data_IF_561648439300
#
_entry.id   IF_561648439300
#
_cell.length_a   1.000
_cell.length_b   1.000
_cell.length_c   1.000
_cell.angle_alpha   90.00
_cell.angle_beta   90.00
_cell.angle_gamma   90.00
#
_symmetry.space_group_name_H-M   'P 1'
#
loop_
_entity.id
_entity.type
_entity.pdbx_description
1 polymer ?
#
# COMPACT_ATOMS: atom_id res chain seq x y z
N UNK A 1 52.69 23.95 23.76
CA UNK A 1 52.59 23.35 22.48
C UNK A 1 51.37 22.10 23.26
N UNK A 2 50.00 21.85 22.95
CA UNK A 2 48.87 21.01 23.53
C UNK A 2 48.80 20.55 21.94
N UNK A 3 49.03 19.40 21.69
CA UNK A 3 48.33 18.20 20.20
C UNK A 3 47.13 17.91 21.13
N UNK A 4 46.31 17.61 20.25
CA UNK A 4 45.20 17.34 20.25
C UNK A 4 44.73 16.22 19.27
N UNK A 5 44.62 15.23 20.04
CA UNK A 5 44.44 13.94 18.84
C UNK A 5 43.29 13.63 19.00
N UNK A 6 42.66 13.59 17.62
CA UNK A 6 41.44 13.47 16.68
C UNK A 6 41.38 11.96 16.61
N UNK A 7 40.67 11.03 17.30
CA UNK A 7 40.25 9.42 17.29
C UNK A 7 39.07 9.28 16.04
N UNK A 8 39.01 9.61 14.65
CA UNK A 8 37.93 9.24 13.84
C UNK A 8 37.18 7.95 14.32
N UNK A 9 36.31 7.48 14.80
CA UNK A 9 35.42 6.26 14.46
C UNK A 9 34.85 6.12 13.47
N UNK A 10 35.21 5.27 12.49
CA UNK A 10 34.66 4.90 11.08
C UNK A 10 33.25 3.63 12.10
N UNK A 11 32.20 4.06 11.54
CA UNK A 11 31.19 3.42 12.10
C UNK A 11 31.00 2.79 10.46
N UNK A 12 31.09 1.36 10.07
CA UNK A 12 30.55 1.10 8.97
C UNK A 12 28.96 0.17 9.25
N UNK A 13 28.56 1.07 8.72
CA UNK A 13 27.03 0.23 8.94
C UNK A 13 26.01 -0.53 7.51
N UNK A 14 26.63 -1.84 7.91
CA UNK A 14 26.23 -3.50 6.56
C UNK A 14 24.74 -2.65 6.84
N UNK A 15 24.24 -2.59 5.93
CA UNK A 15 22.69 -2.62 5.58
C UNK A 15 22.10 -3.92 4.62
N UNK A 16 21.96 -4.49 5.93
CA UNK A 16 20.99 -6.17 5.72
C UNK A 16 19.83 -6.07 4.45
N UNK A 17 20.26 -5.83 2.79
CA UNK A 17 19.20 -6.05 2.30
C UNK A 17 17.92 -6.56 2.43
N UNK A 18 16.99 -6.56 3.13
CA UNK A 18 15.48 -7.36 3.48
C UNK A 18 14.96 -7.60 1.79
N UNK A 19 15.56 -8.61 1.48
CA UNK A 19 14.33 -9.10 0.18
C UNK A 19 13.19 -9.16 0.73
N UNK A 20 12.35 -8.48 0.28
CA UNK A 20 10.68 -8.28 0.33
C UNK A 20 10.35 -10.05 -0.29
N UNK A 21 10.30 -11.02 0.36
CA UNK A 21 9.64 -11.88 -0.28
C UNK A 21 8.29 -11.47 -0.44
N UNK A 22 7.79 -12.00 -1.79
CA UNK A 22 6.33 -11.63 -2.43
C UNK A 22 5.32 -12.88 -1.53
N UNK A 23 6.17 -13.90 -1.09
CA UNK A 23 5.08 -15.13 -0.56
C UNK A 23 5.66 -15.29 0.85
N UNK A 24 5.25 -15.57 1.86
CA UNK A 24 5.95 -15.96 3.01
C UNK A 24 6.02 -17.81 2.62
N UNK A 25 7.27 -18.08 2.75
CA UNK A 25 7.64 -19.47 1.93
C UNK A 25 7.17 -20.82 3.33
N UNK A 26 6.88 -20.14 4.56
CA UNK A 26 6.25 -21.35 5.20
C UNK A 26 5.15 -21.45 5.07
N UNK A 27 4.23 -20.19 5.05
CA UNK A 27 2.79 -20.43 5.05
C UNK A 27 1.95 -20.49 3.41
N UNK A 28 2.70 -20.11 2.96
CA UNK A 28 2.59 -19.60 1.44
C UNK A 28 1.28 -18.56 1.20
N UNK A 29 1.18 -17.39 2.47
CA UNK A 29 0.50 -16.08 2.68
C UNK A 29 1.50 -15.28 1.66
N UNK A 30 0.28 -14.63 0.98
CA UNK A 30 0.81 -13.70 -0.31
C UNK A 30 0.35 -11.77 0.50
N UNK A 31 1.71 -11.24 0.25
CA UNK A 31 1.55 -10.02 0.89
C UNK A 31 0.87 -9.45 -0.19
N UNK A 32 -0.19 -8.23 0.13
CA UNK A 32 -0.27 -6.96 -0.81
C UNK A 32 0.87 -5.89 -0.68
N UNK A 33 1.61 -6.05 -1.87
CA UNK A 33 1.95 -4.99 -1.82
C UNK A 33 1.17 -3.30 -2.41
N UNK A 34 1.62 -2.54 -2.26
CA UNK A 34 0.82 -1.15 -2.45
C UNK A 34 2.26 -0.10 -3.37
N UNK A 35 1.59 0.52 -4.21
CA UNK A 35 2.49 1.93 -4.85
C UNK A 35 1.39 2.96 -4.88
N UNK A 36 2.17 3.97 -4.37
CA UNK A 36 1.52 5.30 -3.82
C UNK A 36 2.10 6.61 -4.66
N UNK A 37 1.51 6.74 -6.00
CA UNK A 37 1.99 7.79 -6.85
C UNK A 37 0.95 9.12 -6.47
N UNK A 38 2.46 9.87 -6.56
CA UNK A 38 1.12 11.14 -6.45
C UNK A 38 1.87 12.60 -7.90
N UNK A 39 0.75 12.64 -8.56
CA UNK A 39 1.17 13.39 -10.19
C UNK A 39 1.57 12.48 -10.92
N UNK A 40 1.67 11.35 -11.11
CA UNK A 40 2.37 10.74 -11.23
C UNK A 40 3.96 10.30 -11.26
N UNK A 41 4.11 10.81 -9.89
CA UNK A 41 5.45 10.53 -9.70
C UNK A 41 5.32 9.44 -8.40
N UNK A 42 6.16 8.58 -8.23
CA UNK A 42 6.28 7.32 -6.84
C UNK A 42 6.93 8.35 -5.67
N UNK A 43 5.62 7.87 -4.80
CA UNK A 43 6.55 8.89 -3.48
C UNK A 43 6.56 7.82 -2.30
N UNK A 44 5.86 6.19 -2.43
CA UNK A 44 6.08 5.37 -1.40
C UNK A 44 5.83 4.20 -2.10
N UNK A 45 6.07 2.75 -1.38
CA UNK A 45 5.82 2.09 -1.85
C UNK A 45 6.26 1.11 -0.40
N UNK A 46 5.11 0.02 0.01
CA UNK A 46 5.24 -0.72 1.28
C UNK A 46 4.20 -2.39 0.95
N UNK A 47 4.52 -3.16 1.81
CA UNK A 47 3.41 -4.51 1.70
C UNK A 47 2.53 -3.78 2.79
N UNK A 48 0.85 -4.01 2.26
CA UNK A 48 0.10 -3.52 3.17
C UNK A 48 -0.02 -4.73 4.32
N UNK A 49 -0.20 -4.40 5.52
CA UNK A 49 -0.69 -5.44 6.72
C UNK A 49 -2.20 -5.07 7.19
N UNK A 50 -3.45 -5.74 6.86
CA UNK A 50 -4.40 -5.76 7.57
C UNK A 50 -4.25 -5.75 9.19
N UNK A 51 -4.89 -4.59 9.95
CA UNK A 51 -5.80 -3.58 9.94
C UNK A 51 -4.78 -2.54 9.77
N UNK A 52 -3.92 -2.63 9.95
CA UNK A 52 -3.22 -1.13 9.65
C UNK A 52 -2.86 -0.12 8.98
N UNK A 53 -2.67 1.09 9.53
CA UNK A 53 -2.70 2.37 8.15
C UNK A 53 -1.45 2.49 8.43
N UNK A 54 -1.17 3.46 6.93
CA UNK A 54 0.36 2.97 6.51
C UNK A 54 0.00 4.81 6.11
N UNK A 55 0.80 5.41 6.68
CA UNK A 55 0.90 7.24 6.68
C UNK A 55 2.12 7.44 5.80
N UNK A 56 1.71 8.94 5.09
CA UNK A 56 2.22 9.04 4.59
C UNK A 56 2.54 10.64 4.17
N UNK A 57 3.10 11.51 3.76
CA UNK A 57 3.40 13.09 3.93
C UNK A 57 3.15 13.04 2.41
N UNK A 58 2.06 13.87 2.03
CA UNK A 58 2.23 14.28 0.59
C UNK A 58 2.52 15.53 0.15
N UNK A 59 2.92 15.92 -1.15
CA UNK A 59 3.60 17.48 -1.49
C UNK A 59 3.01 18.27 -0.91
N UNK A 60 1.10 17.77 -1.21
CA UNK A 60 0.63 19.13 -0.75
C UNK A 60 0.14 19.56 0.93
N UNK A 61 1.11 18.74 1.61
CA UNK A 61 1.06 18.98 3.31
C UNK A 61 -0.04 18.48 3.70
N UNK A 62 -0.61 17.24 3.00
CA UNK A 62 -1.75 16.48 3.99
C UNK A 62 -1.02 15.41 4.41
N UNK A 63 -1.85 14.88 5.55
CA UNK A 63 -1.69 13.50 5.73
C UNK A 63 -1.73 12.58 5.57
N UNK A 64 -1.73 11.72 4.85
CA UNK A 64 -2.60 10.83 4.50
C UNK A 64 -2.37 9.24 5.19
N UNK A 65 -3.51 8.72 5.05
CA UNK A 65 -3.98 7.60 5.62
C UNK A 65 -3.96 6.54 4.46
N UNK A 66 -3.51 5.20 4.55
CA UNK A 66 -3.92 3.85 3.55
C UNK A 66 -4.14 2.79 4.33
N UNK A 67 -5.12 2.54 4.37
CA UNK A 67 -5.21 1.18 4.96
C UNK A 67 -5.99 0.13 3.94
N UNK A 68 -5.68 -0.64 3.92
CA UNK A 68 -6.13 -2.38 2.60
C UNK A 68 -6.54 -3.02 3.81
N UNK A 69 -7.74 -3.89 3.45
CA UNK A 69 -8.36 -4.43 3.94
C UNK A 69 -9.28 -6.03 3.10
N UNK A 70 -8.75 -6.57 3.48
CA UNK A 70 -9.17 -8.41 2.73
C UNK A 70 -10.57 -7.94 3.40
N UNK A 71 -11.80 -8.17 2.00
CA UNK A 71 -12.70 -8.17 1.89
C UNK A 71 -13.17 -9.73 1.83
N UNK A 72 -13.65 -10.20 3.08
CA UNK A 72 -13.77 -11.76 3.71
C UNK A 72 -15.21 -12.54 2.89
N UNK A 73 -15.99 -11.49 2.79
CA UNK A 73 -17.47 -11.01 2.24
C UNK A 73 -18.11 -10.40 1.41
N UNK A 74 -17.55 -10.26 0.21
CA UNK A 74 -18.16 -10.18 -1.06
C UNK A 74 -19.03 -11.01 -1.27
N UNK A 75 -19.86 -11.31 -0.91
CA UNK A 75 -21.33 -12.93 -1.33
C UNK A 75 -21.24 -12.11 -2.82
N UNK A 76 -20.78 -12.75 -3.56
CA UNK A 76 -20.98 -12.85 -5.33
C UNK A 76 -22.54 -13.05 -5.22
N UNK A 77 -23.26 -12.26 -4.50
CA UNK A 77 -24.38 -12.63 -5.44
C UNK A 77 -24.20 -12.37 -7.05
N UNK A 78 -24.49 -13.70 -7.76
CA UNK A 78 -24.76 -13.52 -8.87
C UNK A 78 -24.33 -12.52 -9.74
N UNK A 79 -23.36 -12.45 -10.15
CA UNK A 79 -23.05 -12.51 -11.16
C UNK A 79 -22.71 -13.77 -12.03
N UNK A 80 -24.11 -13.75 -12.92
CA UNK A 80 -24.41 -15.20 -13.51
C UNK A 80 -23.08 -15.29 -14.57
N UNK A 81 -22.54 -16.73 -14.27
CA UNK A 81 -22.02 -17.77 -15.57
C UNK A 81 -20.33 -17.09 -16.25
N UNK A 82 -20.25 -16.08 -16.22
CA UNK A 82 -19.18 -15.24 -16.97
C UNK A 82 -17.73 -15.31 -16.63
N UNK A 83 -17.42 -16.09 -15.32
CA UNK A 83 -15.97 -15.56 -15.00
C UNK A 83 -15.28 -16.94 -14.19
N UNK A 84 -14.65 -17.76 -14.58
CA UNK A 84 -14.34 -19.07 -14.17
C UNK A 84 -13.63 -18.58 -12.60
N UNK A 85 -12.93 -17.39 -12.31
CA UNK A 85 -11.94 -16.93 -11.33
C UNK A 85 -12.38 -15.54 -11.47
N UNK A 86 -12.73 -14.62 -10.44
CA UNK A 86 -12.93 -13.67 -10.12
C UNK A 86 -11.52 -13.16 -8.98
N UNK A 87 -11.25 -11.83 -9.06
CA UNK A 87 -10.26 -11.39 -8.24
C UNK A 87 -10.42 -11.35 -6.63
N UNK A 88 -9.36 -11.37 -5.84
CA UNK A 88 -10.09 -11.11 -4.38
C UNK A 88 -9.81 -9.47 -4.49
N UNK A 89 -11.22 -9.50 -3.79
CA UNK A 89 -11.44 -7.79 -3.40
C UNK A 89 -10.90 -7.14 -2.38
N UNK A 90 -10.38 -6.08 -2.13
CA UNK A 90 -10.33 -5.57 -0.79
C UNK A 90 -10.89 -4.34 -0.61
N UNK A 91 -11.13 -3.68 0.12
CA UNK A 91 -11.57 -2.77 0.98
C UNK A 91 -10.69 -1.51 0.98
N UNK A 92 -10.79 -0.31 0.29
CA UNK A 92 -9.59 0.49 0.47
C UNK A 92 -9.96 1.54 0.89
N UNK A 93 -9.55 2.06 2.51
CA UNK A 93 -9.79 3.27 3.11
C UNK A 93 -8.78 4.11 3.21
N UNK A 94 -8.88 5.70 2.68
CA UNK A 94 -8.12 6.69 3.03
C UNK A 94 -8.36 7.52 3.96
N UNK A 95 -7.41 8.04 4.95
CA UNK A 95 -8.00 8.62 6.20
C UNK A 95 -6.90 10.12 6.67
N UNK A 96 -7.44 10.83 7.06
CA UNK A 96 -6.79 12.16 6.91
C UNK A 96 -5.60 11.46 8.72
N UNK A 97 -4.45 12.12 8.43
CA UNK A 97 -4.14 11.20 10.12
C UNK A 97 -3.32 12.66 10.05
N UNK A 98 -3.59 14.32 10.24
CA UNK A 98 -2.96 14.92 10.90
C UNK A 98 -3.48 15.24 12.36
N UNK A 99 -4.45 14.49 12.90
CA UNK A 99 -5.44 15.00 13.70
C UNK A 99 -5.00 13.71 14.86
N UNK A 100 -5.01 13.69 15.91
CA UNK A 100 -4.96 12.62 16.99
C UNK A 100 -5.31 11.39 16.79
N UNK A 101 -6.87 11.27 16.18
CA UNK A 101 -7.08 10.10 15.55
C UNK A 101 -7.31 10.08 14.06
N UNK A 102 -7.03 8.82 13.49
CA UNK A 102 -7.49 8.96 11.54
C UNK A 102 -8.95 9.30 11.54
N UNK A 103 -9.04 10.42 10.66
CA UNK A 103 -10.13 10.67 9.78
C UNK A 103 -10.66 10.04 8.55
N UNK A 104 -11.87 9.26 8.51
CA UNK A 104 -12.45 8.28 7.10
C UNK A 104 -12.49 10.11 5.92
N UNK A 105 -11.47 9.89 4.82
CA UNK A 105 -11.95 10.51 3.90
C UNK A 105 -12.86 10.04 2.61
N UNK A 106 -12.60 8.73 2.64
CA UNK A 106 -13.34 7.83 1.51
C UNK A 106 -12.94 6.64 2.16
N UNK A 107 -13.36 5.56 1.08
CA UNK A 107 -13.52 4.00 1.27
C UNK A 107 -14.27 3.78 -0.29
N UNK A 108 -13.30 2.52 -0.70
CA UNK A 108 -14.04 1.88 -2.05
C UNK A 108 -13.53 0.30 -1.66
N UNK A 109 -13.87 -0.70 -2.93
CA UNK A 109 -14.16 -1.09 -3.07
C UNK A 109 -12.54 -1.71 -4.72
N UNK A 110 -12.01 -2.34 -4.80
CA UNK A 110 -11.19 -3.00 -5.41
C UNK A 110 -10.17 -4.11 -5.72
N UNK A 111 -10.24 -4.86 -6.51
CA UNK A 111 -9.56 -5.58 -7.05
C UNK A 111 -7.92 -5.82 -6.34
N UNK A 112 -7.40 -6.97 -5.72
CA UNK A 112 -6.11 -7.15 -4.96
C UNK A 112 -5.52 -6.88 -5.87
N UNK A 113 -5.52 -7.12 -7.43
CA UNK A 113 -4.44 -6.30 -8.51
C UNK A 113 -5.15 -5.34 -9.08
N UNK A 114 -5.35 -4.02 -9.26
CA UNK A 114 -5.92 -2.80 -9.53
C UNK A 114 -4.94 -2.13 -9.16
N UNK A 115 -5.31 -0.67 -10.44
CA UNK A 115 -5.23 0.87 -10.13
C UNK A 115 -6.11 1.52 -9.81
N UNK A 116 -6.09 2.37 -8.87
CA UNK A 116 -7.44 3.03 -8.27
C UNK A 116 -6.93 4.54 -8.05
N UNK A 117 -7.30 5.21 -8.82
CA UNK A 117 -6.87 6.60 -8.89
C UNK A 117 -7.77 7.54 -7.71
N UNK A 118 -6.99 8.71 -6.99
CA UNK A 118 -8.21 9.43 -6.18
C UNK A 118 -7.85 10.63 -5.86
N UNK A 119 -8.54 11.77 -6.36
CA UNK A 119 -8.43 13.23 -6.35
C UNK A 119 -9.90 14.16 -6.76
N UNK A 120 -9.85 15.35 -6.74
CA UNK A 120 -10.69 15.77 -7.04
C UNK A 120 -11.70 15.97 -8.42
N UNK A 121 -11.18 15.23 -8.99
CA UNK A 121 -11.70 14.67 -10.47
C UNK A 121 -12.20 13.31 -10.12
N UNK A 122 -11.95 12.36 -9.22
CA UNK A 122 -12.38 11.60 -9.32
C UNK A 122 -11.62 10.30 -9.91
N UNK A 123 -11.92 9.17 -10.09
CA UNK A 123 -11.38 7.44 -10.49
C UNK A 123 -12.20 6.72 -9.99
N UNK A 124 -11.61 6.16 -9.08
CA UNK A 124 -11.88 5.09 -7.93
C UNK A 124 -13.04 6.44 -6.70
N UNK A 125 -12.79 6.77 -6.32
CA UNK A 125 -13.45 8.13 -5.75
C UNK A 125 -13.01 9.27 -5.68
N UNK A 126 -14.06 10.68 -5.52
CA UNK A 126 -13.33 12.19 -5.41
C UNK A 126 -13.46 12.04 -3.97
N UNK A 127 -12.00 13.03 -3.72
CA UNK A 127 -11.54 13.37 -2.58
C UNK A 127 -10.94 14.54 -2.99
N UNK A 128 -11.66 15.76 -2.53
CA UNK A 128 -11.07 16.86 -3.07
C UNK A 128 -9.81 17.80 -2.46
N UNK A 129 -9.63 17.02 -0.86
CA UNK A 129 -8.29 17.73 -0.61
C UNK A 129 -7.06 16.92 -1.27
N UNK A 130 -7.49 15.97 -1.93
CA UNK A 130 -6.45 15.73 -2.35
C UNK A 130 -5.67 16.27 -4.07
N UNK A 131 -6.56 17.02 -4.18
CA UNK A 131 -6.38 18.45 -5.50
C UNK A 131 -6.50 17.97 -6.81
N UNK A 132 -5.66 17.80 -7.94
CA UNK A 132 -5.50 17.27 -9.12
C UNK A 132 -4.13 17.32 -9.51
N UNK A 133 -3.67 16.05 -10.17
CA UNK A 133 -4.51 14.93 -10.35
C UNK A 133 -4.29 14.05 -9.06
N UNK A 134 -3.91 14.43 -8.35
CA UNK A 134 -4.58 13.37 -6.96
C UNK A 134 -3.18 12.48 -6.50
N UNK A 135 -3.90 11.12 -6.07
CA UNK A 135 -2.91 9.99 -5.63
C UNK A 135 -3.87 8.90 -6.63
N UNK A 136 -2.78 8.25 -6.99
CA UNK A 136 -2.91 7.26 -7.49
C UNK A 136 -2.21 5.66 -6.48
N UNK A 137 -2.81 4.73 -6.05
CA UNK A 137 -2.89 3.31 -5.81
C UNK A 137 -2.60 2.33 -6.99
N UNK A 138 -1.73 1.39 -6.76
CA UNK A 138 -0.95 0.68 -7.30
C UNK A 138 -1.37 -0.65 -6.79
N UNK A 139 -2.03 -1.38 -6.69
CA UNK A 139 -1.95 -2.52 -5.88
C UNK A 139 -1.64 -4.02 -6.61
N UNK A 140 -0.83 -4.51 -6.06
CA UNK A 140 -0.39 -5.81 -6.60
C UNK A 140 -0.37 -6.95 -5.41
N UNK A 141 -0.58 -8.04 -5.84
CA UNK A 141 -0.73 -9.14 -4.64
C UNK A 141 -0.27 -10.77 -5.45
N UNK A 142 1.16 -11.15 -5.32
CA UNK A 142 1.21 -11.89 -6.16
C UNK A 142 0.69 -13.41 -6.11
N UNK A 143 1.09 -14.54 -7.22
CA UNK A 143 0.36 -15.83 -7.46
C UNK A 143 1.27 -16.36 -6.53
N UNK A 144 1.31 -17.34 -5.35
CA UNK A 144 2.20 -18.43 -5.12
C UNK A 144 1.78 -19.35 -5.72
N UNK A 145 2.95 -20.38 -6.08
CA UNK A 145 2.71 -21.62 -6.27
C UNK A 145 3.08 -22.55 -5.25
N UNK A 146 2.45 -23.87 -4.88
CA UNK A 146 3.03 -24.65 -4.09
C UNK A 146 3.57 -25.83 -5.02
N UNK A 147 5.32 -25.66 -4.98
CA UNK A 147 6.30 -26.67 -5.83
C UNK A 147 6.14 -27.92 -4.72
N UNK A 148 5.52 -29.10 -5.46
CA UNK A 148 5.59 -30.10 -5.02
C UNK A 148 7.00 -30.44 -5.89
N UNK A 149 8.39 -31.27 -4.77
CA UNK A 149 9.36 -32.01 -5.20
C UNK A 149 8.97 -33.28 -5.35
N UNK A 150 9.05 -33.60 -6.33
CA UNK A 150 8.63 -34.95 -7.03
C UNK A 150 10.44 -36.03 -6.54
#
# INVERSE_FOLDING_TARGET
MKIVLVAASVFAFSSMAQQAQACDSETGERMQRVVLDWNHQQIDTWAAKSPAIHTVALPNGVQLGVQIEPQSIYKHEKSSGMFKYAPEMVKISLCDTSGREPKLLTYTFGGSNSIQGYGAQGGADSVAILGKPGVQLTLLKPVCEVVEEG
#
